data_IF_842514214109
#
_entry.id   IF_842514214109
#
_cell.length_a   1.000
_cell.length_b   1.000
_cell.length_c   1.000
_cell.angle_alpha   90.00
_cell.angle_beta   90.00
_cell.angle_gamma   90.00
#
_symmetry.space_group_name_H-M   'P 1'
#
loop_
_entity.id
_entity.type
_entity.pdbx_description
1 polymer ?
#
# COMPACT_ATOMS: atom_id res chain seq x y z
N UNK A 1 13.48 -6.82 -9.48
CA UNK A 1 13.41 -6.07 -10.24
C UNK A 1 11.86 -5.21 -9.91
N UNK A 2 11.84 -4.36 -9.42
CA UNK A 2 10.52 -3.95 -9.62
C UNK A 2 10.04 -3.40 -10.86
N UNK A 3 9.24 -4.26 -11.48
CA UNK A 3 8.06 -3.49 -12.60
C UNK A 3 7.75 -2.07 -12.51
N UNK A 4 7.25 -1.02 -13.89
CA UNK A 4 7.56 0.37 -13.71
C UNK A 4 6.02 0.72 -12.81
N UNK A 5 4.87 -0.52 -12.73
CA UNK A 5 3.62 -0.60 -12.58
C UNK A 5 3.25 0.01 -10.83
N UNK A 6 4.19 -0.82 -9.69
CA UNK A 6 3.86 -0.12 -8.80
C UNK A 6 4.64 1.20 -8.11
N UNK A 7 5.45 1.37 -8.80
CA UNK A 7 6.35 2.45 -8.64
C UNK A 7 5.45 4.15 -9.09
N UNK A 8 4.53 3.79 -10.33
CA UNK A 8 3.85 4.94 -10.77
C UNK A 8 2.77 4.89 -10.29
N UNK A 9 2.01 3.72 -9.49
CA UNK A 9 0.89 3.70 -8.50
C UNK A 9 1.34 4.63 -7.52
N UNK A 10 2.32 4.66 -6.72
CA UNK A 10 2.87 5.00 -5.62
C UNK A 10 3.10 6.45 -6.06
N UNK A 11 3.69 7.05 -7.00
CA UNK A 11 4.26 8.37 -7.51
C UNK A 11 2.45 9.10 -7.50
N UNK A 12 1.87 8.29 -8.67
CA UNK A 12 0.46 9.05 -8.53
C UNK A 12 -0.75 9.45 -6.90
N UNK A 13 -0.20 8.22 -6.25
CA UNK A 13 -0.48 8.96 -4.69
C UNK A 13 0.02 9.97 -4.52
N UNK A 14 1.27 10.23 -4.33
CA UNK A 14 1.94 11.37 -4.03
C UNK A 14 1.51 12.65 -4.47
N UNK A 15 1.09 12.47 -5.83
CA UNK A 15 0.85 13.81 -6.71
C UNK A 15 -0.56 13.93 -6.90
N UNK A 16 -1.45 13.03 -6.22
CA UNK A 16 -2.98 13.50 -5.73
C UNK A 16 -2.52 14.24 -4.34
N UNK A 17 -2.00 14.20 -3.20
CA UNK A 17 -2.24 13.93 -1.76
C UNK A 17 -2.31 15.46 -1.53
N UNK A 18 -2.24 16.76 -2.34
CA UNK A 18 -2.26 18.29 -2.76
C UNK A 18 -3.88 18.29 -2.99
N UNK A 19 -4.12 17.90 -4.24
CA UNK A 19 -5.29 17.94 -5.33
C UNK A 19 -6.78 17.09 -4.69
N UNK A 20 -6.38 15.36 -4.50
CA UNK A 20 -7.76 14.88 -4.18
C UNK A 20 -6.95 13.87 -3.23
N UNK A 21 -6.88 14.29 -1.91
CA UNK A 21 -6.29 13.32 -0.61
C UNK A 21 -6.94 12.02 -0.40
N UNK A 22 -8.37 12.17 -0.61
CA UNK A 22 -8.89 10.78 -0.53
C UNK A 22 -8.64 9.83 -1.76
N UNK A 23 -8.65 10.25 -2.99
CA UNK A 23 -7.54 9.26 -4.02
C UNK A 23 -6.32 9.28 -3.96
N UNK A 24 -5.63 9.86 -3.02
CA UNK A 24 -4.45 9.67 -2.54
C UNK A 24 -3.98 8.55 -2.01
N UNK A 25 -4.96 8.18 -1.21
CA UNK A 25 -5.38 7.34 -0.07
C UNK A 25 -5.35 5.73 -0.56
N UNK A 26 -6.68 5.91 -1.41
CA UNK A 26 -6.78 4.37 -2.93
C UNK A 26 -5.47 4.40 -3.44
N UNK A 27 -4.72 5.87 -4.20
CA UNK A 27 -3.62 5.25 -4.91
C UNK A 27 -2.61 4.63 -4.15
N UNK A 28 -2.40 5.23 -2.81
CA UNK A 28 -1.27 4.65 -2.21
C UNK A 28 -1.52 3.63 -1.76
N UNK A 29 -2.92 2.75 -1.58
CA UNK A 29 -3.47 1.09 -1.59
C UNK A 29 -2.89 0.29 -2.42
N UNK A 30 -3.32 0.56 -3.18
CA UNK A 30 -2.65 0.19 -4.84
C UNK A 30 -1.57 0.16 -4.81
N UNK A 31 -1.00 1.00 -4.99
CA UNK A 31 0.50 1.15 -5.35
C UNK A 31 1.05 -0.08 -4.32
N UNK A 32 1.33 0.31 -3.12
CA UNK A 32 1.54 -1.19 -1.79
C UNK A 32 1.08 -2.13 -1.96
N UNK A 33 -0.40 -2.37 -2.52
CA UNK A 33 -0.93 -3.88 -2.94
C UNK A 33 -0.58 -4.70 -3.90
N UNK A 34 -0.07 -3.83 -5.13
CA UNK A 34 0.86 -4.72 -6.03
C UNK A 34 2.40 -4.60 -5.80
N UNK A 35 2.82 -3.91 -5.17
CA UNK A 35 4.15 -3.94 -4.49
C UNK A 35 4.46 -5.19 -3.63
N UNK A 36 3.43 -5.69 -2.71
CA UNK A 36 3.84 -6.82 -1.96
C UNK A 36 3.21 -7.89 -2.77
N UNK A 37 2.28 -7.78 -3.82
CA UNK A 37 2.24 -9.24 -4.39
C UNK A 37 3.56 -9.70 -5.55
N UNK A 38 4.27 -8.38 -6.16
CA UNK A 38 5.52 -8.75 -6.65
C UNK A 38 6.54 -9.11 -5.85
N UNK A 39 6.57 -8.33 -4.49
CA UNK A 39 7.71 -8.77 -3.24
C UNK A 39 7.38 -10.59 -3.39
N UNK A 40 5.91 -10.81 -3.03
CA UNK A 40 5.80 -12.10 -2.89
C UNK A 40 6.20 -13.08 -3.69
N UNK A 41 6.04 -12.82 -5.25
CA UNK A 41 6.28 -14.03 -5.98
C UNK A 41 7.56 -13.92 -6.17
N UNK A 42 8.37 -12.76 -6.00
CA UNK A 42 10.17 -12.92 -5.90
C UNK A 42 10.10 -13.92 -4.65
N UNK A 43 9.50 -13.93 -3.94
CA UNK A 43 9.98 -15.10 -2.62
C UNK A 43 9.62 -16.52 -2.96
N UNK A 44 8.32 -16.23 -3.31
CA UNK A 44 7.23 -17.57 -3.49
C UNK A 44 6.70 -17.58 -4.86
N UNK A 45 7.54 -18.18 -5.94
CA UNK A 45 6.92 -18.07 -7.28
C UNK A 45 5.83 -18.66 -7.61
N UNK A 46 4.62 -18.62 -8.52
CA UNK A 46 4.04 -19.81 -8.90
C UNK A 46 3.03 -18.73 -9.81
N UNK A 47 1.95 -18.92 -10.43
CA UNK A 47 1.00 -18.05 -11.22
C UNK A 47 -0.19 -17.97 -10.40
N UNK A 48 -0.62 -16.54 -10.10
CA UNK A 48 -1.08 -15.40 -9.13
C UNK A 48 -1.54 -14.53 -9.58
N UNK A 49 -3.34 -14.22 -9.84
CA UNK A 49 -4.28 -13.40 -9.62
C UNK A 49 -4.64 -13.51 -8.92
N UNK A 50 -4.98 -12.35 -7.97
CA UNK A 50 -5.44 -12.37 -6.72
C UNK A 50 -7.08 -11.71 -7.10
N UNK A 51 -8.35 -12.10 -6.85
CA UNK A 51 -9.50 -12.21 -7.34
C UNK A 51 -10.44 -11.31 -5.83
N UNK A 52 -9.54 -11.65 -4.76
CA UNK A 52 -9.90 -11.01 -3.22
C UNK A 52 -9.03 -10.93 -2.63
N UNK A 53 -8.95 -9.50 -1.58
CA UNK A 53 -7.64 -9.28 -1.02
C UNK A 53 -7.42 -10.17 0.46
N UNK A 54 -8.01 -10.65 0.29
CA UNK A 54 -7.39 -12.18 1.03
C UNK A 54 -6.60 -13.33 0.66
N UNK A 55 -6.95 -13.43 -0.55
CA UNK A 55 -6.18 -13.81 -1.13
C UNK A 55 -4.63 -13.59 -1.79
N UNK A 56 -4.12 -12.46 -1.53
CA UNK A 56 -3.11 -11.79 -1.38
C UNK A 56 -2.74 -11.67 -0.35
N UNK A 57 -3.52 -11.53 1.18
CA UNK A 57 -3.05 -11.76 2.23
C UNK A 57 -2.20 -12.61 2.76
N UNK A 58 -2.98 -14.54 1.99
CA UNK A 58 -2.38 -15.51 1.91
C UNK A 58 -1.27 -15.73 1.10
N UNK A 59 -1.03 -15.29 0.15
CA UNK A 59 0.58 -14.94 -0.67
C UNK A 59 1.18 -14.38 0.42
N UNK A 60 1.10 -13.16 0.99
CA UNK A 60 2.09 -12.32 1.68
C UNK A 60 2.35 -13.93 2.98
N UNK A 61 1.77 -14.26 3.39
CA UNK A 61 2.28 -15.34 4.01
C UNK A 61 3.17 -16.55 4.04
N UNK A 62 2.60 -16.80 2.74
CA UNK A 62 3.65 -18.06 2.16
C UNK A 62 4.77 -17.90 1.88
N UNK A 63 4.91 -16.08 1.10
CA UNK A 63 6.13 -15.17 0.96
C UNK A 63 7.12 -15.26 2.25
N UNK A 64 6.74 -15.37 3.45
CA UNK A 64 6.96 -15.08 4.92
C UNK A 64 7.32 -13.79 5.40
N UNK A 65 6.65 -13.11 4.80
CA UNK A 65 6.21 -11.01 4.64
C UNK A 65 5.70 -11.20 6.15
N UNK A 66 6.45 -10.39 7.04
CA UNK A 66 6.51 -10.21 8.46
C UNK A 66 5.18 -9.69 8.91
N UNK A 67 4.78 -9.70 10.14
CA UNK A 67 3.32 -9.59 10.45
C UNK A 67 2.99 -8.10 10.41
N UNK A 68 4.34 -7.38 10.50
CA UNK A 68 4.06 -5.59 10.71
C UNK A 68 3.73 -5.67 9.58
N UNK A 69 3.94 -6.09 8.01
CA UNK A 69 3.81 -6.01 6.88
C UNK A 69 2.67 -5.84 6.62
N UNK A 70 2.30 -7.28 7.10
CA UNK A 70 0.95 -7.57 6.98
C UNK A 70 -0.20 -6.46 7.90
N UNK A 71 -0.05 -6.16 8.93
CA UNK A 71 -0.75 -5.83 9.37
C UNK A 71 -1.18 -4.14 8.94
N UNK A 72 0.04 -3.73 8.84
CA UNK A 72 -0.08 -2.25 7.91
C UNK A 72 -0.65 -2.18 6.34
N UNK A 73 -0.69 -3.51 5.70
CA UNK A 73 -1.43 -3.64 4.60
C UNK A 73 -3.00 -3.79 4.64
N UNK A 74 -3.49 -4.36 5.84
CA UNK A 74 -4.79 -4.55 6.44
C UNK A 74 -5.17 -2.79 6.98
N UNK A 75 -4.20 -2.37 7.65
CA UNK A 75 -4.74 -1.08 7.60
C UNK A 75 -4.58 0.09 6.58
N UNK A 76 -4.17 0.45 5.97
CA UNK A 76 -4.25 0.79 4.28
C UNK A 76 -4.91 0.49 3.74
N UNK A 77 -5.95 -0.80 3.18
CA UNK A 77 -7.05 -1.25 2.90
C UNK A 77 -8.40 -0.64 3.34
N UNK A 78 -8.33 -1.07 4.64
CA UNK A 78 -9.24 -0.04 5.87
C UNK A 78 -9.54 1.05 5.24
N UNK A 79 -8.41 2.05 5.42
CA UNK A 79 -8.18 3.57 5.14
C UNK A 79 -9.15 3.81 3.69
N UNK A 80 -8.25 2.97 2.82
CA UNK A 80 -8.73 2.92 1.09
C UNK A 80 -10.28 2.63 1.32
N UNK A 81 -10.85 2.16 1.85
CA UNK A 81 -12.05 1.74 2.15
C UNK A 81 -13.13 2.97 2.57
N UNK A 82 -12.01 3.44 3.54
CA UNK A 82 -13.29 5.02 4.11
C UNK A 82 -13.21 5.77 2.85
N UNK A 83 -11.93 5.96 2.42
CA UNK A 83 -11.76 7.29 1.68
C UNK A 83 -12.94 6.95 0.03
N UNK A 84 -12.67 5.45 -0.39
CA UNK A 84 -13.18 5.71 -1.74
C UNK A 84 -15.19 5.62 -1.35
N UNK A 85 -15.69 5.12 0.32
CA UNK A 85 -17.03 4.69 -0.16
C UNK A 85 -17.85 5.53 1.07
N UNK A 86 -16.81 6.38 2.36
CA UNK A 86 -17.56 7.14 2.96
C UNK A 86 -17.49 8.82 2.19
N UNK A 87 -18.50 9.32 2.57
CA UNK A 87 -18.89 10.77 2.29
C UNK A 87 -18.14 12.06 3.16
N UNK A 88 -16.62 11.84 2.86
CA UNK A 88 -15.66 12.52 3.82
C UNK A 88 -15.51 14.17 2.98
N UNK A 89 -15.26 14.47 3.64
CA UNK A 89 -14.72 16.44 3.30
C UNK A 89 -13.47 15.97 2.73
N UNK A 90 -13.12 17.15 1.82
CA UNK A 90 -11.64 17.22 1.92
C UNK A 90 -10.66 17.67 3.09
N UNK A 91 -10.83 17.94 3.67
CA UNK A 91 -9.79 18.30 5.52
C UNK A 91 -10.11 17.13 6.08
N UNK A 92 -11.05 15.71 6.08
CA UNK A 92 -11.33 15.02 6.42
C UNK A 92 -10.19 13.54 5.62
N UNK A 93 -10.68 14.04 4.39
CA UNK A 93 -9.38 13.49 3.08
C UNK A 93 -7.74 13.27 3.53
N UNK A 94 -7.29 14.58 4.23
CA UNK A 94 -6.17 15.14 4.79
C UNK A 94 -5.64 14.36 5.82
N UNK A 95 -6.49 14.19 6.90
CA UNK A 95 -6.40 13.32 7.94
C UNK A 95 -6.41 12.24 7.67
N UNK A 96 -7.09 11.53 7.11
CA UNK A 96 -7.26 10.25 6.34
C UNK A 96 -5.72 10.05 5.81
N UNK A 97 -5.58 10.82 4.56
CA UNK A 97 -3.72 11.01 4.57
C UNK A 97 -3.00 10.77 5.01
N UNK A 98 -2.81 11.19 6.58
CA UNK A 98 -2.10 11.54 7.12
C UNK A 98 -1.94 9.90 7.85
N UNK A 99 -3.22 9.23 8.51
CA UNK A 99 -3.17 8.09 8.77
C UNK A 99 -2.39 7.09 7.69
N UNK A 100 -2.76 7.04 6.67
CA UNK A 100 -2.65 6.48 5.43
C UNK A 100 -1.11 6.69 5.63
N UNK A 101 -0.30 7.42 5.61
CA UNK A 101 1.60 7.77 5.49
C UNK A 101 1.81 6.91 6.79
N UNK A 102 1.62 7.47 8.10
CA UNK A 102 2.07 6.72 8.87
C UNK A 102 1.59 4.92 8.87
N UNK A 103 1.04 4.27 8.18
CA UNK A 103 0.78 2.56 7.84
C UNK A 103 2.13 2.67 6.58
N UNK A 104 1.75 3.71 5.67
CA UNK A 104 2.69 3.26 5.01
C UNK A 104 4.05 3.50 5.11
N UNK A 105 4.37 3.98 6.62
CA UNK A 105 6.07 4.29 7.04
C UNK A 105 6.36 3.07 8.03
N UNK A 106 5.16 2.59 8.27
CA UNK A 106 5.48 1.53 9.21
C UNK A 106 5.50 0.02 8.55
N UNK A 107 4.57 0.24 7.41
CA UNK A 107 5.46 -1.24 6.21
C UNK A 107 6.13 -0.96 5.54
N UNK A 108 7.06 0.43 5.15
CA UNK A 108 8.13 0.38 4.81
C UNK A 108 9.33 -0.13 5.82
N UNK A 109 9.21 0.43 7.06
CA UNK A 109 10.19 -0.07 8.41
C UNK A 109 9.90 -1.57 8.21
N UNK A 110 9.37 -2.60 8.47
CA UNK A 110 8.87 -4.01 8.76
C UNK A 110 9.35 -4.46 7.19
N UNK A 111 9.04 -3.78 5.85
CA UNK A 111 10.15 -4.48 5.15
C UNK A 111 11.83 -4.06 5.56
N UNK A 112 12.08 -3.64 6.23
CA UNK A 112 13.57 -3.61 6.39
C UNK A 112 13.97 -1.93 5.69
N UNK A 113 13.18 -1.07 5.81
CA UNK A 113 13.67 0.36 5.65
C UNK A 113 14.89 0.78 6.08
N UNK A 114 16.40 0.76 5.37
CA UNK A 114 17.77 1.19 5.39
C UNK A 114 17.53 2.05 3.95
N UNK A 115 16.79 3.03 4.07
CA UNK A 115 16.72 3.88 2.80
C UNK A 115 16.22 5.17 2.63
N UNK A 116 16.61 5.75 3.45
CA UNK A 116 16.09 7.51 3.59
C UNK A 116 17.26 8.29 2.29
N UNK A 117 16.71 9.23 1.85
CA UNK A 117 17.02 9.91 0.40
C UNK A 117 18.20 10.42 0.64
N UNK A 118 19.35 9.97 0.20
CA UNK A 118 20.60 10.33 0.28
C UNK A 118 21.74 9.22 -0.21
N UNK A 119 21.84 9.11 -1.28
CA UNK A 119 22.77 8.59 -2.15
C UNK A 119 22.72 9.06 -3.52
#
# INVERSE_FOLDING_TARGET
MWGRGPKADLALAFFLADRDPLWAVVALFYGVHHLLIALSLERAPGPFTPRKYSEALSLFRQAGLAKGVRKAYEKLLELSWQARYEPLTREEGRELWREALEAYKALREALGGTGGPGA
#
